data_IF_758539976036
#
_entry.id   IF_758539976036
#
_cell.length_a   1.000
_cell.length_b   1.000
_cell.length_c   1.000
_cell.angle_alpha   90.00
_cell.angle_beta   90.00
_cell.angle_gamma   90.00
#
_symmetry.space_group_name_H-M   'P 1'
#
loop_
_entity.id
_entity.type
_entity.pdbx_description
1 polymer ?
#
# COMPACT_ATOMS: atom_id res chain seq x y z
N UNK A 1 5.97 28.93 -24.10
CA UNK A 1 7.62 28.41 -24.62
C UNK A 1 8.22 28.02 -23.29
N UNK A 2 7.85 27.70 -22.37
CA UNK A 2 8.51 27.00 -20.73
C UNK A 2 8.02 25.59 -20.59
N UNK A 3 9.33 24.89 -20.17
CA UNK A 3 9.10 23.45 -19.71
C UNK A 3 8.71 22.52 -20.40
N UNK A 4 9.74 22.15 -21.15
CA UNK A 4 9.83 20.41 -22.13
C UNK A 4 10.56 19.78 -21.11
N UNK A 5 11.41 20.32 -20.69
CA UNK A 5 13.00 19.15 -19.59
C UNK A 5 11.61 18.82 -18.49
N UNK A 6 10.82 19.56 -17.54
CA UNK A 6 10.21 19.19 -16.40
C UNK A 6 9.36 17.58 -16.96
N UNK A 7 9.11 17.87 -17.46
CA UNK A 7 7.42 17.22 -18.41
C UNK A 7 8.56 15.73 -18.86
N UNK A 8 9.79 15.63 -19.90
CA UNK A 8 10.31 14.73 -19.93
C UNK A 8 10.87 13.80 -18.92
N UNK A 9 11.29 14.50 -17.92
CA UNK A 9 11.76 14.11 -16.46
C UNK A 9 10.82 13.39 -15.91
N UNK A 10 9.57 13.93 -15.98
CA UNK A 10 8.01 13.36 -15.25
C UNK A 10 7.53 12.38 -15.96
N UNK A 11 8.15 12.07 -17.04
CA UNK A 11 7.65 10.93 -17.94
C UNK A 11 8.63 9.62 -18.32
N UNK A 12 10.33 10.07 -17.70
CA UNK A 12 10.66 9.14 -17.63
C UNK A 12 10.58 8.51 -16.20
N UNK A 13 10.38 9.16 -14.95
CA UNK A 13 10.21 8.65 -13.79
C UNK A 13 9.05 7.76 -13.78
N UNK A 14 7.93 8.22 -14.55
CA UNK A 14 6.88 7.26 -14.75
C UNK A 14 6.92 5.52 -15.39
N UNK A 15 8.26 5.68 -16.22
CA UNK A 15 8.23 4.29 -16.89
C UNK A 15 8.86 3.42 -16.08
N UNK A 16 9.68 3.54 -14.88
CA UNK A 16 9.87 2.42 -13.83
C UNK A 16 8.20 1.78 -13.84
N UNK A 17 8.47 0.73 -13.65
CA UNK A 17 7.27 -0.27 -13.02
C UNK A 17 6.36 0.13 -11.70
N UNK A 18 5.69 0.81 -11.87
CA UNK A 18 4.77 1.66 -10.63
C UNK A 18 4.01 0.19 -9.73
N UNK A 19 3.93 -0.91 -10.38
CA UNK A 19 3.70 -1.82 -9.34
C UNK A 19 4.67 -2.13 -8.08
N UNK A 20 5.99 -1.92 -8.28
CA UNK A 20 6.85 -1.52 -7.26
C UNK A 20 7.37 -0.43 -6.70
N UNK A 21 6.76 0.69 -7.49
CA UNK A 21 6.89 2.15 -7.06
C UNK A 21 6.25 2.33 -6.25
N UNK A 22 4.80 2.50 -5.97
CA UNK A 22 3.86 2.93 -4.76
C UNK A 22 3.64 1.94 -3.76
N UNK A 23 4.12 0.78 -3.50
CA UNK A 23 4.66 -0.01 -2.34
C UNK A 23 6.45 0.27 -2.17
N UNK A 24 6.87 0.20 -3.12
CA UNK A 24 8.38 0.25 -2.60
C UNK A 24 8.21 2.21 -2.58
N UNK A 25 7.85 3.20 -2.36
CA UNK A 25 7.87 4.61 -2.70
C UNK A 25 7.06 4.61 -1.09
N UNK A 26 6.03 4.14 -0.69
CA UNK A 26 5.78 3.97 0.45
C UNK A 26 6.51 3.42 1.63
N UNK A 27 6.83 2.06 1.36
CA UNK A 27 8.33 1.46 1.92
C UNK A 27 9.47 2.15 1.66
N UNK A 28 9.79 3.13 0.79
CA UNK A 28 11.07 3.43 0.83
C UNK A 28 11.03 4.66 1.51
N UNK A 29 9.58 5.73 1.57
CA UNK A 29 9.76 6.75 2.56
C UNK A 29 9.52 6.02 3.69
N UNK A 30 9.22 5.03 3.99
CA UNK A 30 8.82 4.24 5.65
C UNK A 30 10.42 3.97 6.04
N UNK A 31 11.43 3.55 5.10
CA UNK A 31 12.50 3.65 5.01
C UNK A 31 13.65 4.67 5.28
N UNK A 32 13.26 5.65 4.34
CA UNK A 32 14.27 6.73 4.20
C UNK A 32 13.43 7.62 5.49
N UNK A 33 12.20 8.02 6.06
CA UNK A 33 11.71 8.11 7.38
C UNK A 33 12.65 7.66 8.42
N UNK A 34 12.60 6.15 8.52
CA UNK A 34 13.50 5.41 9.70
C UNK A 34 14.94 5.51 9.29
N UNK A 35 15.88 5.48 8.36
CA UNK A 35 16.91 5.73 8.18
C UNK A 35 17.55 6.67 7.69
N UNK A 36 16.66 7.48 7.94
CA UNK A 36 17.04 9.14 8.14
C UNK A 36 17.77 9.32 9.87
N UNK A 37 17.73 8.54 10.10
CA UNK A 37 18.57 7.92 11.71
C UNK A 37 19.55 6.83 11.35
N UNK A 38 20.80 7.50 11.02
CA UNK A 38 21.69 6.31 11.19
C UNK A 38 22.21 6.26 13.00
N UNK A 39 21.45 5.12 13.24
CA UNK A 39 22.00 4.10 14.08
C UNK A 39 22.94 3.38 13.52
N UNK A 40 24.22 3.60 13.36
CA UNK A 40 24.86 2.56 13.51
C UNK A 40 25.60 1.97 14.29
N UNK A 41 25.25 0.22 14.29
CA UNK A 41 24.90 -0.60 15.22
C UNK A 41 26.51 -0.32 15.98
N UNK A 42 26.71 0.21 17.00
CA UNK A 42 27.52 0.35 17.96
C UNK A 42 27.77 -0.85 18.98
N UNK A 43 26.61 -1.59 19.44
CA UNK A 43 26.86 -2.55 20.28
C UNK A 43 27.33 -3.71 20.01
N UNK A 44 27.71 -4.53 19.00
CA UNK A 44 28.18 -5.50 19.33
C UNK A 44 27.26 -7.09 19.14
N UNK A 45 26.12 -6.57 19.22
CA UNK A 45 24.89 -7.57 18.93
C UNK A 45 24.66 -7.30 17.37
N UNK A 46 24.72 -8.52 16.83
CA UNK A 46 23.72 -8.83 15.34
C UNK A 46 22.58 -8.45 15.15
N UNK A 47 21.79 -8.04 14.79
CA UNK A 47 20.21 -7.73 14.31
C UNK A 47 20.18 -9.57 13.59
N UNK A 48 19.10 -10.19 14.24
CA UNK A 48 18.91 -11.31 13.27
C UNK A 48 18.27 -11.11 12.05
N UNK A 49 17.74 -10.41 11.86
CA UNK A 49 16.45 -10.06 10.72
C UNK A 49 15.08 -10.16 11.86
N UNK A 50 13.91 -9.21 11.06
CA UNK A 50 12.84 -9.36 11.23
C UNK A 50 11.57 -10.43 11.32
N UNK A 51 12.40 -11.16 10.28
CA UNK A 51 11.13 -12.62 10.06
C UNK A 51 11.65 -13.57 10.92
N UNK A 52 13.28 -13.34 11.58
CA UNK A 52 13.74 -14.20 12.95
C UNK A 52 13.13 -13.77 14.21
N UNK A 53 12.91 -12.46 14.54
CA UNK A 53 12.30 -12.48 15.48
C UNK A 53 11.15 -12.27 15.74
N UNK A 54 10.80 -12.18 14.64
CA UNK A 54 8.44 -12.62 14.89
C UNK A 54 8.27 -14.05 15.21
N UNK A 55 9.23 -15.02 13.95
CA UNK A 55 9.51 -16.29 14.64
C UNK A 55 9.67 -16.89 16.25
N UNK A 56 10.71 -15.83 16.50
CA UNK A 56 11.40 -16.24 17.94
C UNK A 56 9.88 -15.98 18.79
N UNK A 57 9.26 -14.89 18.60
CA UNK A 57 8.67 -14.29 19.81
C UNK A 57 6.99 -15.34 19.23
N UNK A 58 6.73 -16.03 18.19
CA UNK A 58 5.55 -16.76 18.14
C UNK A 58 6.05 -18.28 19.07
N UNK A 59 7.50 -18.77 19.00
CA UNK A 59 7.65 -19.75 19.41
C UNK A 59 7.77 -19.43 20.99
N UNK A 60 7.87 -17.81 20.93
CA UNK A 60 8.11 -17.72 23.00
C UNK A 60 6.88 -17.60 23.44
N UNK A 61 5.59 -17.40 22.69
CA UNK A 61 4.14 -17.82 23.22
C UNK A 61 3.27 -18.58 23.14
N UNK A 62 4.14 -19.89 22.65
CA UNK A 62 4.23 -21.44 23.53
C UNK A 62 3.45 -22.02 22.26
N UNK A 63 3.54 -21.27 21.08
CA UNK A 63 2.98 -22.12 19.90
C UNK A 63 3.81 -23.23 19.25
N UNK A 64 3.20 -24.42 19.40
CA UNK A 64 3.94 -25.64 18.21
C UNK A 64 4.87 -25.69 17.19
N UNK A 65 6.25 -25.83 17.01
CA UNK A 65 7.31 -25.47 16.44
C UNK A 65 6.80 -26.34 15.15
N UNK A 66 5.87 -26.98 14.57
CA UNK A 66 5.22 -27.51 13.67
C UNK A 66 4.12 -26.70 13.03
N UNK A 67 3.28 -25.44 13.83
CA UNK A 67 2.40 -24.66 13.94
C UNK A 67 3.18 -23.30 13.30
N UNK A 68 4.63 -23.19 13.91
CA UNK A 68 5.29 -22.14 13.33
C UNK A 68 5.18 -21.28 11.74
N UNK A 69 5.55 -21.89 10.64
CA UNK A 69 5.17 -21.90 9.65
C UNK A 69 3.96 -20.90 9.08
N UNK A 70 2.96 -21.98 9.63
CA UNK A 70 1.90 -21.71 9.36
C UNK A 70 1.31 -20.62 10.25
N UNK A 71 1.48 -20.35 11.28
CA UNK A 71 1.10 -18.61 11.73
C UNK A 71 1.96 -17.39 11.20
N UNK A 72 3.14 -17.54 10.80
CA UNK A 72 3.96 -16.72 10.23
C UNK A 72 3.08 -16.59 8.44
N UNK A 73 2.84 -17.23 7.95
CA UNK A 73 1.92 -17.21 7.00
C UNK A 73 0.71 -16.43 7.10
N UNK A 74 0.24 -16.31 8.19
CA UNK A 74 -0.67 -14.87 8.49
C UNK A 74 -0.15 -13.30 8.29
N UNK A 75 1.17 -13.19 8.24
CA UNK A 75 1.64 -11.93 7.95
C UNK A 75 2.31 -11.96 6.12
N UNK A 76 1.56 -10.93 5.89
CA UNK A 76 2.17 -10.42 4.59
C UNK A 76 3.91 -10.40 4.51
N UNK A 77 4.36 -10.54 3.78
CA UNK A 77 5.49 -10.87 3.40
C UNK A 77 6.51 -9.49 3.23
N UNK A 78 5.81 -8.00 2.57
CA UNK A 78 5.86 -6.90 2.34
C UNK A 78 5.44 -6.41 3.63
N UNK A 79 4.86 -6.71 4.54
CA UNK A 79 4.41 -6.45 6.21
C UNK A 79 5.91 -6.63 7.27
N UNK A 80 6.17 -7.56 6.94
CA UNK A 80 7.22 -8.08 7.61
C UNK A 80 8.45 -7.41 7.11
N UNK A 81 8.95 -7.18 5.81
CA UNK A 81 10.03 -6.02 5.58
C UNK A 81 9.28 -4.94 6.00
N UNK A 82 8.42 -3.88 5.78
CA UNK A 82 8.26 -2.88 6.60
C UNK A 82 8.29 -3.10 8.03
N UNK A 83 8.29 -4.14 8.89
CA UNK A 83 8.71 -4.16 9.91
C UNK A 83 10.30 -3.91 10.51
N UNK A 84 10.99 -4.65 9.51
CA UNK A 84 12.14 -4.92 9.63
C UNK A 84 13.47 -3.73 10.20
N UNK A 85 12.82 -2.56 9.82
CA UNK A 85 14.29 -1.57 10.21
C UNK A 85 12.98 -0.68 11.89
N UNK A 86 11.69 -1.05 11.90
CA UNK A 86 11.16 -0.99 13.05
C UNK A 86 11.63 -1.55 14.16
N UNK A 87 12.11 -2.99 13.55
CA UNK A 87 12.22 -3.78 14.53
C UNK A 87 14.03 -3.62 15.40
N UNK A 88 14.67 -3.51 13.78
CA UNK A 88 16.01 -3.19 14.26
C UNK A 88 16.37 -2.04 15.12
N UNK A 89 15.34 -0.77 15.17
CA UNK A 89 15.42 -0.31 16.26
C UNK A 89 15.07 -0.38 17.30
N UNK A 90 13.77 -0.83 17.85
CA UNK A 90 13.90 -1.58 18.80
C UNK A 90 14.37 -2.31 19.48
N UNK A 91 15.25 -3.32 18.69
CA UNK A 91 16.15 -4.07 19.20
C UNK A 91 17.46 -3.26 19.31
N UNK A 92 17.75 -2.34 18.91
CA UNK A 92 19.16 -1.58 19.52
C UNK A 92 18.68 -0.79 20.95
N UNK A 93 17.40 -0.27 20.95
CA UNK A 93 17.01 0.35 21.66
C UNK A 93 17.22 -0.64 23.06
N UNK A 94 16.31 -1.44 22.90
CA UNK A 94 16.26 -2.62 24.49
C UNK A 94 17.75 -3.17 24.38
N UNK A 95 18.91 -3.09 23.77
CA UNK A 95 19.79 -3.66 24.11
C UNK A 95 20.61 -2.43 25.09
N UNK A 96 20.63 -1.41 24.28
CA UNK A 96 21.22 -0.51 25.67
C UNK A 96 20.23 0.01 26.74
N UNK A 97 19.41 -0.61 26.69
CA UNK A 97 18.65 -0.21 28.18
C UNK A 97 18.61 -1.69 29.34
N UNK A 98 19.76 -2.92 28.48
CA UNK A 98 19.73 -3.94 29.02
C UNK A 98 18.05 -4.55 29.40
N UNK A 99 17.20 -4.88 28.38
CA UNK A 99 15.53 -5.18 28.79
C UNK A 99 15.77 -6.62 27.69
N UNK A 100 13.93 -6.74 28.14
CA UNK A 100 13.80 -8.22 27.20
C UNK A 100 13.03 -7.56 25.83
N UNK A 101 13.36 -7.87 24.97
CA UNK A 101 12.74 -7.82 23.37
C UNK A 101 10.97 -8.05 23.19
N UNK A 102 11.05 -9.79 24.12
CA UNK A 102 9.66 -9.68 23.84
C UNK A 102 8.92 -9.68 24.58
N UNK A 103 9.30 -8.69 26.42
CA UNK A 103 8.60 -8.72 27.22
C UNK A 103 8.96 -7.23 27.82
N UNK A 104 8.97 -6.37 26.99
CA UNK A 104 8.62 -4.84 27.33
C UNK A 104 7.60 -4.51 28.55
N UNK A 105 8.20 -3.84 29.19
CA UNK A 105 7.08 -2.75 29.97
C UNK A 105 6.13 -1.68 29.31
N UNK A 106 5.05 -1.06 29.25
CA UNK A 106 4.23 0.20 28.98
C UNK A 106 5.16 1.28 28.14
N UNK A 107 5.95 1.06 29.73
CA UNK A 107 6.74 2.57 30.33
C UNK A 107 7.78 2.33 28.81
N UNK A 108 8.58 1.36 29.16
CA UNK A 108 10.16 1.14 27.96
C UNK A 108 9.36 1.14 26.53
N UNK A 109 8.24 0.72 25.64
CA UNK A 109 7.74 1.11 24.78
C UNK A 109 7.42 2.63 24.24
N UNK A 110 6.63 3.34 25.45
CA UNK A 110 6.50 5.03 25.44
C UNK A 110 8.14 5.61 25.44
N UNK A 111 9.03 5.23 25.99
CA UNK A 111 10.48 5.75 26.12
C UNK A 111 10.83 5.70 24.94
N UNK A 112 11.09 4.45 24.14
CA UNK A 112 11.35 4.33 22.74
C UNK A 112 10.69 5.32 21.48
N UNK A 113 9.35 4.88 21.76
CA UNK A 113 8.53 5.89 20.95
C UNK A 113 8.74 7.59 20.61
N UNK A 114 8.82 7.88 22.63
CA UNK A 114 9.30 9.69 22.42
C UNK A 114 10.36 9.58 22.30
N UNK A 115 11.43 8.84 21.96
CA UNK A 115 13.09 9.02 21.75
C UNK A 115 13.04 9.11 19.73
N UNK A 116 12.28 8.84 18.87
CA UNK A 116 11.69 8.55 17.69
C UNK A 116 11.24 9.47 17.35
N UNK A 117 10.09 9.95 18.01
CA UNK A 117 9.23 10.90 17.93
C UNK A 117 10.11 12.19 18.10
N UNK A 118 11.08 12.70 18.88
CA UNK A 118 12.18 13.36 19.39
C UNK A 118 12.99 13.71 18.45
N UNK A 119 13.47 12.36 17.17
CA UNK A 119 14.51 13.14 16.49
C UNK A 119 13.20 13.02 14.82
N UNK A 120 12.13 13.71 15.37
CA UNK A 120 11.35 14.18 14.10
C UNK A 120 10.53 12.79 13.09
N UNK A 121 10.03 11.38 13.70
CA UNK A 121 9.27 10.92 13.05
C UNK A 121 8.29 10.95 13.07
N UNK A 122 7.42 10.57 12.02
CA UNK A 122 6.19 10.76 11.36
C UNK A 122 4.72 10.20 12.54
N UNK A 123 3.65 10.58 13.02
CA UNK A 123 2.75 9.99 13.73
C UNK A 123 2.39 8.02 12.33
N UNK A 124 2.84 8.35 11.19
CA UNK A 124 2.67 7.02 10.75
C UNK A 124 3.69 6.22 11.08
N UNK A 125 5.25 6.76 10.60
CA UNK A 125 6.43 5.85 11.05
C UNK A 125 6.71 5.36 12.95
N UNK A 126 5.86 6.60 13.26
CA UNK A 126 5.52 6.03 14.88
C UNK A 126 4.87 4.85 14.91
N UNK A 127 3.63 4.96 14.01
CA UNK A 127 2.78 3.89 14.21
C UNK A 127 3.27 2.59 13.96
N UNK A 128 3.71 2.76 13.03
CA UNK A 128 4.69 1.33 12.12
C UNK A 128 5.09 0.59 13.39
N UNK A 129 6.54 1.58 14.13
CA UNK A 129 6.96 0.84 14.93
C UNK A 129 6.41 0.27 16.15
N UNK A 130 5.06 0.60 16.52
CA UNK A 130 3.73 0.38 17.74
C UNK A 130 3.40 -0.87 16.71
N UNK A 131 2.80 -1.11 15.75
CA UNK A 131 2.46 -2.46 15.27
C UNK A 131 3.57 -3.45 15.20
N UNK A 132 4.71 -3.26 14.86
CA UNK A 132 6.05 -3.88 14.70
C UNK A 132 6.53 -4.42 16.27
N UNK A 133 6.30 -3.98 17.41
CA UNK A 133 6.35 -4.46 18.41
C UNK A 133 5.20 -4.91 19.15
N UNK A 134 4.08 -4.51 18.48
CA UNK A 134 2.56 -5.25 19.10
C UNK A 134 2.72 -6.81 18.40
N UNK A 135 3.71 -7.25 17.36
CA UNK A 135 3.22 -8.73 16.57
C UNK A 135 4.71 -9.40 17.50
N UNK A 136 5.56 -8.62 18.10
CA UNK A 136 6.39 -9.67 19.01
C UNK A 136 6.12 -9.96 20.63
N UNK A 137 5.56 -8.81 21.10
CA UNK A 137 5.07 -8.98 22.10
C UNK A 137 3.79 -9.52 22.52
N UNK A 138 3.71 -10.36 23.52
CA UNK A 138 2.59 -11.02 24.05
C UNK A 138 1.72 -10.12 24.97
N UNK A 139 1.36 -9.06 25.33
CA UNK A 139 0.73 -7.89 25.46
C UNK A 139 0.25 -7.11 25.20
N UNK A 140 -1.23 -7.18 24.79
CA UNK A 140 -2.26 -6.02 24.46
C UNK A 140 -1.81 -4.76 24.12
N UNK A 141 -0.89 -4.29 23.94
CA UNK A 141 0.05 -2.81 23.57
C UNK A 141 -1.27 -1.88 22.87
N UNK A 142 -1.79 -2.46 21.95
CA UNK A 142 -2.96 -2.01 21.13
C UNK A 142 -3.76 -1.44 22.00
N UNK A 143 -4.28 -1.75 23.38
CA UNK A 143 -5.32 -1.71 23.88
C UNK A 143 -5.40 -1.31 24.89
N UNK A 144 -3.84 -0.72 25.66
CA UNK A 144 -3.58 -0.12 26.54
C UNK A 144 -3.63 1.96 26.41
N UNK A 145 -4.31 2.49 27.54
CA UNK A 145 -5.05 3.84 27.57
C UNK A 145 -3.60 4.33 27.78
N UNK A 146 -2.85 4.69 28.01
CA UNK A 146 -1.47 5.22 28.21
C UNK A 146 -1.06 5.56 26.80
N UNK A 147 -0.30 4.47 26.10
CA UNK A 147 -0.37 4.36 24.75
C UNK A 147 -1.21 4.95 23.76
N UNK A 148 -2.53 4.79 24.05
CA UNK A 148 -3.20 5.48 23.17
C UNK A 148 -3.89 7.10 23.19
N UNK A 149 -3.24 7.74 24.66
CA UNK A 149 -3.48 8.79 24.97
C UNK A 149 -2.12 9.50 24.60
N UNK A 150 -0.90 8.96 24.80
CA UNK A 150 0.36 9.22 23.59
C UNK A 150 0.26 9.66 22.50
N UNK A 151 -0.37 8.53 21.33
CA UNK A 151 -0.36 8.75 19.95
C UNK A 151 -1.29 10.07 19.85
N UNK A 152 -2.33 9.96 20.54
CA UNK A 152 -3.30 11.49 20.33
C UNK A 152 -2.69 12.57 20.64
N UNK A 153 -1.15 12.38 21.51
CA UNK A 153 -1.08 13.61 21.89
C UNK A 153 0.53 13.75 20.99
N UNK A 154 0.15 12.97 20.25
CA UNK A 154 1.52 12.95 18.84
C UNK A 154 0.69 14.00 17.89
N UNK A 155 -0.49 13.19 17.79
CA UNK A 155 -1.47 13.51 16.46
C UNK A 155 -1.49 15.38 16.75
N UNK A 156 -1.37 16.05 17.91
CA UNK A 156 -2.10 17.55 18.04
C UNK A 156 -0.75 18.35 18.40
N UNK A 157 0.51 17.48 18.50
CA UNK A 157 1.68 18.18 18.54
C UNK A 157 2.01 18.35 17.23
N UNK A 158 2.26 17.18 16.29
CA UNK A 158 2.34 17.28 15.44
C UNK A 158 1.40 16.77 14.45
N UNK A 159 0.19 17.56 14.21
CA UNK A 159 -0.35 17.53 12.77
C UNK A 159 -0.38 17.01 11.96
N UNK A 160 -0.57 15.58 10.99
CA UNK A 160 -0.43 15.34 9.67
C UNK A 160 -1.54 16.89 8.77
N UNK A 161 -0.61 17.73 8.32
CA UNK A 161 -1.47 18.29 6.92
C UNK A 161 -1.29 17.54 6.40
N UNK A 162 -2.81 17.55 5.87
CA UNK A 162 -3.39 16.63 4.42
C UNK A 162 -1.93 16.99 3.35
N UNK A 163 -1.55 15.96 2.78
CA UNK A 163 -0.54 15.63 1.81
C UNK A 163 -0.68 17.23 0.49
N UNK A 164 -2.27 17.10 0.34
CA UNK A 164 -2.56 18.25 -0.88
C UNK A 164 -3.46 19.07 -0.05
N UNK A 165 -3.42 20.45 -0.55
CA UNK A 165 -3.98 21.75 0.20
C UNK A 165 -5.60 21.46 -1.10
N UNK A 166 -5.57 20.98 -2.32
CA UNK A 166 -6.10 20.90 -3.50
C UNK A 166 -5.88 19.77 -3.63
N UNK A 167 -7.46 19.27 -4.45
CA UNK A 167 -7.76 18.02 -5.11
C UNK A 167 -7.42 18.55 -6.85
N UNK A 168 -7.44 17.73 -7.52
CA UNK A 168 -7.31 18.33 -9.10
C UNK A 168 -9.02 17.83 -9.44
N UNK A 169 -9.67 18.11 -10.58
CA UNK A 169 -10.85 18.13 -11.11
C UNK A 169 -10.87 17.22 -12.17
N UNK A 170 -11.78 16.08 -11.62
CA UNK A 170 -11.54 14.64 -12.47
C UNK A 170 -12.30 15.54 -13.68
N UNK A 171 -13.11 16.72 -14.03
CA UNK A 171 -13.94 16.99 -14.93
C UNK A 171 -13.02 17.32 -16.37
N UNK A 172 -11.82 17.75 -15.66
CA UNK A 172 -10.49 18.17 -16.97
C UNK A 172 -10.13 16.81 -17.93
N UNK A 173 -9.91 15.55 -16.78
CA UNK A 173 -9.77 14.45 -17.84
C UNK A 173 -10.77 14.09 -18.76
N UNK A 174 -12.44 14.10 -18.14
CA UNK A 174 -13.61 13.64 -18.84
C UNK A 174 -13.61 14.67 -20.07
N UNK A 175 -13.41 16.49 -20.06
CA UNK A 175 -13.57 16.81 -21.08
C UNK A 175 -12.24 16.69 -22.52
N UNK A 176 -11.12 16.51 -21.62
CA UNK A 176 -9.59 15.89 -22.64
C UNK A 176 -9.93 14.95 -23.51
N UNK A 177 -10.74 13.42 -22.80
CA UNK A 177 -10.89 12.77 -23.70
C UNK A 177 -12.46 12.56 -24.46
N UNK A 178 -13.74 13.61 -24.23
CA UNK A 178 -14.15 14.18 -24.88
C UNK A 178 -14.12 14.58 -26.37
N UNK A 179 -13.00 15.00 -26.06
CA UNK A 179 -12.19 16.54 -27.22
C UNK A 179 -11.42 15.27 -28.31
N UNK A 180 -11.14 13.94 -27.95
CA UNK A 180 -10.73 12.94 -28.32
C UNK A 180 -10.99 12.35 -29.49
N UNK A 181 -10.36 11.40 -30.32
CA UNK A 181 -10.81 10.70 -31.30
C UNK A 181 -12.35 9.98 -30.88
N UNK A 182 -12.76 9.00 -31.81
CA UNK A 182 -13.51 7.90 -31.28
C UNK A 182 -12.46 6.14 -30.68
N UNK A 183 -13.19 5.64 -30.01
CA UNK A 183 -12.44 4.23 -29.76
C UNK A 183 -11.86 3.69 -30.49
N UNK A 184 -12.40 3.52 -32.19
CA UNK A 184 -11.70 2.78 -32.92
C UNK A 184 -11.03 3.36 -33.66
N UNK A 185 -10.45 4.62 -33.45
CA UNK A 185 -9.74 5.39 -34.16
C UNK A 185 -7.79 5.46 -33.24
N UNK A 186 -8.08 5.20 -32.11
CA UNK A 186 -7.05 5.41 -30.98
C UNK A 186 -6.07 4.30 -31.42
N UNK A 187 -4.96 4.97 -31.26
CA UNK A 187 -4.22 3.64 -30.85
C UNK A 187 -3.59 2.76 -29.58
N UNK A 188 -3.14 2.06 -30.31
CA UNK A 188 -3.62 0.61 -29.10
C UNK A 188 -3.07 1.18 -27.25
N UNK A 189 -1.70 2.01 -27.10
CA UNK A 189 -1.35 2.43 -26.42
C UNK A 189 -2.33 3.67 -25.78
N UNK A 190 -2.77 4.49 -26.27
CA UNK A 190 -3.83 5.63 -25.90
C UNK A 190 -5.18 5.10 -25.57
N UNK A 191 -5.42 4.30 -26.19
CA UNK A 191 -6.67 3.18 -25.78
C UNK A 191 -6.58 2.34 -24.11
N UNK A 192 -5.19 2.25 -24.13
CA UNK A 192 -5.13 1.54 -22.70
C UNK A 192 -5.25 2.17 -21.70
N UNK A 193 -4.27 3.55 -21.44
CA UNK A 193 -4.25 4.54 -21.14
C UNK A 193 -5.53 5.22 -20.70
N UNK A 194 -6.62 5.86 -21.52
CA UNK A 194 -7.84 6.03 -21.90
C UNK A 194 -8.55 4.39 -21.17
N UNK A 195 -8.39 3.59 -21.35
CA UNK A 195 -9.13 2.85 -20.60
C UNK A 195 -8.78 2.68 -18.80
N UNK A 196 -7.46 2.53 -18.29
CA UNK A 196 -7.32 2.26 -17.26
C UNK A 196 -8.21 3.86 -16.32
N UNK A 197 -7.44 5.34 -17.21
CA UNK A 197 -7.53 6.22 -16.56
C UNK A 197 -9.03 6.33 -16.11
N UNK A 198 -10.34 6.07 -17.22
CA UNK A 198 -11.78 5.98 -17.05
C UNK A 198 -12.23 4.91 -15.73
N UNK A 199 -11.49 3.49 -15.93
CA UNK A 199 -12.08 3.05 -14.78
C UNK A 199 -11.25 3.29 -13.49
N UNK A 200 -10.16 3.86 -13.47
CA UNK A 200 -9.86 4.11 -12.15
C UNK A 200 -10.65 5.60 -11.65
N UNK A 201 -11.04 6.57 -12.52
CA UNK A 201 -11.98 7.77 -11.81
C UNK A 201 -13.38 6.76 -11.54
N UNK A 202 -14.03 6.28 -12.38
CA UNK A 202 -15.32 6.30 -12.63
C UNK A 202 -15.77 4.50 -11.28
N UNK A 203 -14.44 3.87 -10.82
CA UNK A 203 -14.80 2.57 -10.19
C UNK A 203 -14.44 3.20 -8.74
N UNK A 204 -13.35 3.93 -8.40
CA UNK A 204 -12.63 4.49 -7.28
C UNK A 204 -11.79 3.27 -6.66
N UNK A 205 -11.62 2.13 -7.80
CA UNK A 205 -10.93 1.30 -6.83
C UNK A 205 -8.94 1.90 -6.94
N UNK A 206 -8.50 0.86 -6.35
CA UNK A 206 -7.02 0.95 -6.49
C UNK A 206 -6.37 0.43 -7.33
N UNK A 207 -5.39 0.51 -7.85
CA UNK A 207 -4.43 0.16 -8.92
C UNK A 207 -4.26 -1.68 -9.37
N UNK A 208 -4.10 -1.95 -7.71
CA UNK A 208 -3.71 -3.30 -7.11
C UNK A 208 -4.89 -4.44 -7.47
N UNK A 209 -6.41 -3.70 -7.10
CA UNK A 209 -7.78 -4.31 -8.01
C UNK A 209 -7.71 -4.39 -9.29
N UNK A 210 -7.98 -3.52 -10.35
CA UNK A 210 -7.55 -3.07 -11.52
C UNK A 210 -6.85 -3.98 -12.85
N UNK A 211 -5.50 -4.50 -11.87
CA UNK A 211 -4.30 -5.05 -12.22
C UNK A 211 -5.05 -6.78 -12.17
N UNK A 212 -5.58 -6.91 -11.41
CA UNK A 212 -6.31 -8.60 -11.49
C UNK A 212 -7.49 -8.42 -12.29
N UNK A 213 -7.92 -7.65 -12.58
CA UNK A 213 -8.74 -7.97 -13.87
C UNK A 213 -8.47 -8.79 -14.58
N UNK A 214 -9.46 -10.05 -14.89
CA UNK A 214 -9.19 -11.34 -15.81
C UNK A 214 -10.11 -10.62 -16.73
N UNK A 215 -9.54 -10.93 -17.53
CA UNK A 215 -10.22 -11.09 -19.25
C UNK A 215 -11.72 -12.85 -19.37
N UNK A 216 -10.98 -13.31 -18.68
CA UNK A 216 -12.14 -14.82 -18.53
C UNK A 216 -13.71 -14.67 -17.00
N UNK A 217 -13.21 -13.61 -16.65
CA UNK A 217 -13.91 -12.98 -15.41
C UNK A 217 -15.38 -11.96 -16.10
N UNK A 218 -14.72 -11.30 -17.01
CA UNK A 218 -15.90 -10.38 -17.63
C UNK A 218 -17.14 -11.00 -17.84
N UNK A 219 -17.94 -10.26 -17.35
CA UNK A 219 -19.87 -10.44 -18.05
C UNK A 219 -19.75 -9.49 -18.68
N UNK A 220 -20.54 -9.69 -20.00
CA UNK A 220 -20.85 -8.51 -20.94
C UNK A 220 -22.49 -8.89 -21.02
N UNK A 221 -23.67 -7.26 -20.46
CA UNK A 221 -24.93 -7.67 -20.78
C UNK A 221 -25.09 -6.24 -21.26
N UNK A 222 -26.44 -5.87 -21.85
CA UNK A 222 -26.64 -4.85 -22.40
C UNK A 222 -26.50 -3.14 -22.27
N UNK A 223 -26.84 -3.05 -20.90
CA UNK A 223 -26.56 -2.52 -20.03
C UNK A 223 -25.37 -1.77 -19.11
N UNK A 224 -24.69 -2.75 -19.35
CA UNK A 224 -23.88 -2.49 -17.95
C UNK A 224 -22.36 -3.98 -18.34
N UNK A 225 -21.28 -4.03 -17.92
CA UNK A 225 -20.51 -5.11 -17.98
C UNK A 225 -20.10 -5.37 -16.35
N UNK A 226 -20.10 -6.55 -15.77
CA UNK A 226 -19.39 -7.23 -14.77
C UNK A 226 -17.97 -7.89 -14.58
N UNK A 227 -17.12 -7.56 -13.50
CA UNK A 227 -16.42 -8.08 -13.96
C UNK A 227 -15.58 -8.75 -12.20
N UNK A 228 -15.95 -10.29 -12.33
CA UNK A 228 -15.40 -10.96 -10.75
C UNK A 228 -14.23 -10.76 -10.89
N UNK A 229 -13.58 -10.49 -9.31
CA UNK A 229 -12.81 -10.22 -8.76
C UNK A 229 -11.73 -11.24 -8.03
N UNK A 230 -11.66 -12.59 -8.41
CA UNK A 230 -12.12 -13.41 -7.02
C UNK A 230 -10.59 -13.92 -6.21
N UNK A 231 -9.30 -13.15 -6.96
CA UNK A 231 -7.95 -13.15 -5.87
C UNK A 231 -8.36 -12.31 -4.73
N UNK A 232 -7.47 -12.46 -3.83
CA UNK A 232 -7.03 -11.94 -2.46
C UNK A 232 -6.47 -11.01 -2.62
N UNK A 233 -7.33 -9.77 -2.57
CA UNK A 233 -6.50 -8.50 -2.23
C UNK A 233 -6.32 -7.97 -0.38
N UNK A 234 -5.51 -7.14 -0.37
CA UNK A 234 -5.52 -6.44 1.17
C UNK A 234 -6.97 -6.20 1.84
N UNK A 235 -8.16 -6.19 0.82
CA UNK A 235 -9.30 -5.92 1.34
C UNK A 235 -10.71 -6.87 1.42
N UNK A 236 -10.09 -7.95 1.14
CA UNK A 236 -10.81 -9.67 0.72
C UNK A 236 -10.83 -9.62 2.33
N UNK A 237 -12.25 -10.14 2.68
CA UNK A 237 -12.10 -10.87 4.17
C UNK A 237 -12.97 -11.94 4.17
N UNK A 238 -12.85 -13.23 4.80
CA UNK A 238 -13.59 -14.55 5.07
C UNK A 238 -14.52 -14.02 5.23
N UNK A 239 -14.95 -14.68 4.42
CA UNK A 239 -17.05 -14.85 4.16
C UNK A 239 -17.75 -13.99 4.02
N UNK A 240 -16.96 -12.91 3.08
CA UNK A 240 -17.72 -11.70 2.73
C UNK A 240 -17.90 -12.01 0.90
N UNK A 241 -18.29 -11.42 0.26
CA UNK A 241 -19.11 -11.98 -0.82
C UNK A 241 -17.15 -11.18 -1.50
N UNK A 242 -17.37 -11.50 -2.83
CA UNK A 242 -16.15 -11.32 -3.76
C UNK A 242 -16.39 -9.64 -4.42
N UNK A 243 -15.12 -9.25 -4.56
CA UNK A 243 -16.00 -7.80 -5.37
C UNK A 243 -16.05 -8.13 -6.80
N UNK A 244 -17.55 -7.14 -7.19
CA UNK A 244 -17.77 -7.53 -8.22
C UNK A 244 -17.50 -5.79 -9.03
N UNK A 245 -16.91 -5.74 -10.17
CA UNK A 245 -16.87 -4.67 -10.75
C UNK A 245 -17.78 -4.03 -11.91
N UNK A 246 -18.77 -2.99 -11.39
CA UNK A 246 -20.07 -2.83 -12.41
C UNK A 246 -19.51 -1.56 -13.24
N UNK A 247 -19.67 -1.82 -14.32
CA UNK A 247 -19.32 -0.55 -15.28
C UNK A 247 -20.48 -0.61 -15.95
N UNK A 248 -21.43 0.46 -16.26
CA UNK A 248 -22.94 0.81 -16.69
C UNK A 248 -22.09 1.25 -18.01
N UNK A 249 -23.24 0.98 -18.99
CA UNK A 249 -22.96 1.82 -20.14
C UNK A 249 -23.33 2.88 -20.32
N UNK A 250 -23.22 4.20 -20.85
CA UNK A 250 -22.98 5.71 -20.64
C UNK A 250 -23.49 5.81 -21.82
N UNK A 251 -24.27 5.88 -22.63
CA UNK A 251 -25.17 6.10 -23.77
C UNK A 251 -24.81 7.48 -24.08
N UNK A 252 -24.75 8.59 -23.53
CA UNK A 252 -24.69 10.14 -23.97
C UNK A 252 -23.76 10.15 -24.70
N UNK A 253 -22.49 9.77 -24.54
CA UNK A 253 -21.63 10.03 -25.09
C UNK A 253 -20.33 8.74 -24.78
N UNK A 254 -20.56 8.04 -26.09
CA UNK A 254 -19.52 6.02 -25.73
C UNK A 254 -17.78 7.03 -26.01
N UNK A 255 -17.43 8.06 -26.24
CA UNK A 255 -15.80 8.26 -26.12
C UNK A 255 -15.59 8.57 -24.59
N UNK A 256 -16.34 8.78 -23.35
CA UNK A 256 -16.31 8.62 -22.35
C UNK A 256 -16.32 7.53 -21.65
N UNK A 257 -17.05 6.80 -21.90
CA UNK A 257 -18.20 5.46 -21.66
C UNK A 257 -16.37 4.02 -20.81
N UNK A 258 -16.66 3.77 -19.91
CA UNK A 258 -15.45 2.75 -19.71
C UNK A 258 -15.79 1.33 -20.01
N UNK A 259 -17.23 1.54 -19.87
CA UNK A 259 -17.87 -0.03 -20.76
C UNK A 259 -17.50 0.01 -22.00
N UNK A 260 -17.93 0.76 -23.33
CA UNK A 260 -17.73 0.54 -24.78
C UNK A 260 -16.15 1.06 -24.65
N UNK A 261 -15.11 1.73 -24.42
CA UNK A 261 -13.79 1.78 -24.28
C UNK A 261 -13.31 0.29 -23.50
N UNK A 262 -13.58 -0.49 -22.94
CA UNK A 262 -13.44 -1.51 -22.53
C UNK A 262 -13.58 -2.80 -23.83
N UNK A 263 -14.63 -2.64 -24.40
CA UNK A 263 -15.12 -3.58 -25.59
C UNK A 263 -14.41 -3.16 -26.57
N UNK A 264 -13.80 -2.35 -27.16
CA UNK A 264 -12.55 -1.79 -28.11
C UNK A 264 -11.20 -2.16 -27.94
N UNK A 265 -11.05 -1.42 -26.31
CA UNK A 265 -9.60 -2.71 -25.83
C UNK A 265 -9.16 -4.04 -26.18
N UNK A 266 -10.97 -5.07 -25.85
CA UNK A 266 -10.73 -6.15 -25.92
C UNK A 266 -10.80 -7.00 -27.28
N UNK A 267 -11.35 -6.27 -28.42
CA UNK A 267 -11.44 -6.38 -29.49
C UNK A 267 -10.16 -6.09 -30.17
N UNK A 268 -9.03 -4.97 -29.68
CA UNK A 268 -8.31 -4.66 -30.79
C UNK A 268 -6.63 -5.60 -30.01
N UNK A 269 -7.02 -5.90 -28.99
CA UNK A 269 -6.07 -6.73 -28.12
C UNK A 269 -6.47 -8.47 -28.31
N UNK A 270 -7.64 -8.60 -29.22
CA UNK A 270 -7.81 -10.53 -29.38
C UNK A 270 -6.88 -10.56 -30.25
N UNK A 271 -6.00 -10.40 -31.14
CA UNK A 271 -5.15 -10.71 -31.85
C UNK A 271 -3.69 -11.09 -31.28
N UNK A 272 -3.49 -10.44 -30.02
CA UNK A 272 -2.55 -10.25 -29.64
C UNK A 272 -2.24 -11.36 -28.24
N UNK A 273 -3.45 -11.80 -27.06
CA UNK A 273 -3.78 -12.61 -26.71
C UNK A 273 -3.78 -13.91 -27.04
N UNK A 274 -2.94 -14.68 -26.32
CA UNK A 274 -2.97 -16.45 -26.80
C UNK A 274 -4.23 -16.49 -25.65
N UNK A 275 -5.34 -16.60 -26.52
CA UNK A 275 -7.02 -17.24 -25.67
C UNK A 275 -6.90 -18.10 -26.22
#
# INVERSE_FOLDING_TARGET
MFSSKESIEADEESRKTETENEYELSDEAINQNLNRSEATCTLGVAYPGGSSIIRQAINKQGVPEEAIETSMASIGVSTVKSYDAALMKWWIFVYQIKGDVYEPTTKQIMEFLQQEFDRGLSHSSLNIMRLAISFIVNSDIGNDKSLKRFFTGITKLRSSLPKYNTTWNPKDIIDFYSGKLTNDSLAFNDLSYKLITLLAITTDHRLQTLSLIKVKNIKFYENKKETLIPDWIKTTRKNVCQLVLILPVYSPNEKICPATTLKHYLEKTKSIRDI
#
